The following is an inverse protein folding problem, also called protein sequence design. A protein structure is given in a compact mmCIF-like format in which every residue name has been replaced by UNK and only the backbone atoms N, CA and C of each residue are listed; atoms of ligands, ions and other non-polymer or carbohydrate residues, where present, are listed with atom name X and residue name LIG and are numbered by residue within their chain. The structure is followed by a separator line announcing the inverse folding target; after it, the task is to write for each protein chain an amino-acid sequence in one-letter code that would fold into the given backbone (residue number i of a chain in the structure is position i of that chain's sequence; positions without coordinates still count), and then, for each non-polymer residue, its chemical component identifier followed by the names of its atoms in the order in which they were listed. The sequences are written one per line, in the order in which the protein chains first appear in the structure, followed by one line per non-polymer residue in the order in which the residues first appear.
data_IF_900641459845
#
_entry.id   IF_900641459845
#
_cell.length_a   1.000
_cell.length_b   1.000
_cell.length_c   1.000
_cell.angle_alpha   90.00
_cell.angle_beta   90.00
_cell.angle_gamma   90.00
#
_symmetry.space_group_name_H-M   'P 1'
#
loop_
_entity.id
_entity.type
_entity.pdbx_description
1 polymer ?
#
# COMPACT_ATOMS: atom_id res chain seq x y z
N UNK A 1 -0.17 7.46 36.16
CA UNK A 1 1.45 7.13 35.56
C UNK A 1 0.97 6.86 33.55
N UNK A 2 1.93 6.62 32.69
CA UNK A 2 1.67 6.44 31.65
C UNK A 2 2.73 5.84 31.02
N UNK A 3 2.85 5.31 29.99
CA UNK A 3 3.71 4.34 28.98
C UNK A 3 3.36 4.14 28.29
N UNK A 4 4.61 4.33 26.98
CA UNK A 4 4.32 4.01 25.85
C UNK A 4 5.60 3.23 25.65
N UNK A 5 5.25 1.99 24.53
CA UNK A 5 6.70 0.89 24.16
C UNK A 5 7.36 1.94 22.82
N UNK A 6 8.51 1.66 23.13
CA UNK A 6 9.64 2.34 22.03
C UNK A 6 10.25 1.39 21.52
N UNK A 7 10.29 0.22 21.60
CA UNK A 7 10.97 -0.73 20.83
C UNK A 7 10.84 -2.06 21.63
N UNK A 8 10.97 -3.21 21.20
CA UNK A 8 10.90 -4.67 21.06
C UNK A 8 12.13 -5.25 20.75
N UNK A 9 12.67 -6.50 21.19
CA UNK A 9 13.48 -7.35 20.16
C UNK A 9 12.77 -8.83 19.74
N UNK A 10 12.72 -9.24 19.22
CA UNK A 10 12.01 -10.51 18.96
C UNK A 10 13.16 -11.73 18.91
N UNK A 11 13.35 -13.25 19.73
CA UNK A 11 14.26 -14.03 19.65
C UNK A 11 13.82 -14.71 18.32
N UNK A 12 15.26 -15.19 17.85
CA UNK A 12 15.19 -15.73 16.37
C UNK A 12 14.43 -16.77 16.17
N UNK A 13 14.00 -17.56 17.70
CA UNK A 13 13.32 -19.14 17.88
C UNK A 13 11.42 -18.61 17.54
N UNK A 14 11.24 -17.14 17.73
CA UNK A 14 10.04 -16.23 18.03
C UNK A 14 9.71 -15.48 16.32
N UNK A 15 10.62 -15.08 15.88
CA UNK A 15 10.57 -14.44 14.58
C UNK A 15 10.19 -15.47 13.21
N UNK A 16 10.84 -16.92 13.07
CA UNK A 16 10.49 -17.78 12.50
C UNK A 16 9.24 -18.32 12.61
N UNK A 17 8.31 -18.21 13.25
CA UNK A 17 7.06 -18.72 13.46
C UNK A 17 6.00 -17.04 12.87
N UNK A 18 6.50 -16.07 12.16
CA UNK A 18 5.86 -15.29 11.75
C UNK A 18 5.84 -15.27 9.97
N UNK A 19 5.01 -14.45 9.67
CA UNK A 19 4.92 -14.79 8.13
C UNK A 19 6.00 -14.10 7.34
N UNK A 20 6.36 -13.16 7.99
CA UNK A 20 7.31 -12.11 6.69
C UNK A 20 7.06 -11.74 5.75
N UNK A 21 7.26 -10.86 5.27
CA UNK A 21 6.77 -10.62 3.59
C UNK A 21 7.03 -11.65 2.57
N UNK A 22 6.07 -12.17 1.92
CA UNK A 22 6.40 -12.90 0.35
C UNK A 22 6.82 -12.25 -0.49
N UNK A 23 6.59 -10.99 -0.77
CA UNK A 23 7.05 -10.28 -2.03
C UNK A 23 7.65 -8.95 -1.04
N UNK A 24 8.93 -8.17 -2.06
CA UNK A 24 9.41 -6.83 -1.51
C UNK A 24 9.38 -5.96 -2.80
N UNK A 25 9.58 -5.11 -2.64
CA UNK A 25 10.08 -3.87 -4.06
C UNK A 25 10.84 -4.47 -5.03
N UNK A 26 11.74 -5.46 -5.23
CA UNK A 26 12.79 -6.26 -5.97
C UNK A 26 11.37 -6.30 -6.57
N UNK A 27 10.71 -7.16 -6.76
CA UNK A 27 9.67 -7.54 -7.09
C UNK A 27 8.83 -5.91 -8.04
N UNK A 28 8.79 -5.28 -7.53
CA UNK A 28 8.31 -4.14 -8.50
C UNK A 28 9.20 -3.38 -9.69
N UNK A 29 10.81 -3.89 -8.92
CA UNK A 29 11.79 -3.50 -9.80
C UNK A 29 11.92 -4.41 -11.13
N UNK A 30 11.60 -5.52 -10.91
CA UNK A 30 11.53 -6.33 -11.73
C UNK A 30 10.60 -6.14 -12.77
N UNK A 31 9.40 -6.04 -12.35
CA UNK A 31 8.00 -5.65 -13.60
C UNK A 31 8.58 -4.46 -14.13
N UNK A 32 9.31 -3.32 -13.10
CA UNK A 32 9.39 -2.51 -14.06
C UNK A 32 10.85 -2.22 -15.03
N UNK A 33 11.50 -3.50 -15.20
CA UNK A 33 12.30 -3.55 -16.31
C UNK A 33 13.78 -3.19 -15.17
N UNK A 34 13.75 -3.08 -14.14
CA UNK A 34 15.13 -2.72 -13.67
C UNK A 34 15.72 -3.45 -12.63
N UNK A 35 17.41 -3.68 -12.29
CA UNK A 35 18.43 -3.93 -11.59
C UNK A 35 17.00 -4.69 -10.27
N UNK A 36 17.19 -5.82 -9.29
CA UNK A 36 16.12 -6.33 -8.29
C UNK A 36 17.13 -5.92 -7.69
N UNK A 37 18.29 -6.09 -6.81
CA UNK A 37 19.40 -5.18 -6.47
C UNK A 37 19.30 -3.53 -6.37
N UNK A 38 18.86 -2.60 -5.92
CA UNK A 38 19.47 -1.41 -6.06
C UNK A 38 18.73 -0.69 -7.32
N UNK A 39 17.56 -1.42 -7.16
CA UNK A 39 16.62 -0.49 -8.59
C UNK A 39 16.20 0.70 -8.62
N UNK A 40 16.55 1.59 -7.66
CA UNK A 40 16.65 2.79 -8.01
C UNK A 40 14.96 3.53 -7.18
N UNK A 41 14.54 4.46 -7.42
CA UNK A 41 13.23 4.97 -6.40
C UNK A 41 12.33 4.69 -7.64
N UNK A 42 11.08 4.52 -7.39
CA UNK A 42 9.64 3.98 -8.25
C UNK A 42 9.12 5.57 -7.88
N UNK A 43 8.91 6.48 -9.01
CA UNK A 43 8.29 7.50 -8.83
C UNK A 43 6.68 7.19 -8.61
N UNK A 44 6.05 7.87 -7.30
CA UNK A 44 4.58 7.38 -6.78
C UNK A 44 3.52 8.32 -6.59
N UNK A 45 2.34 8.59 -7.32
CA UNK A 45 1.14 9.56 -6.68
C UNK A 45 0.01 9.05 -5.95
N UNK A 46 -1.01 9.71 -5.43
CA UNK A 46 -2.06 9.25 -5.16
C UNK A 46 -3.34 10.16 -5.92
N UNK A 47 -3.96 9.26 -6.49
CA UNK A 47 -5.09 9.83 -6.70
C UNK A 47 -5.82 10.80 -6.17
N UNK A 48 -6.29 12.11 -6.32
CA UNK A 48 -6.84 13.30 -5.77
C UNK A 48 -7.85 13.91 -6.59
N UNK A 49 -9.03 14.26 -6.24
CA UNK A 49 -9.31 14.29 -4.44
C UNK A 49 -9.55 13.54 -3.78
N UNK A 50 -9.57 13.08 -2.58
CA UNK A 50 -9.45 12.06 -1.57
C UNK A 50 -10.61 11.23 -1.91
N UNK A 51 -11.62 11.90 -2.22
CA UNK A 51 -12.79 11.09 -2.58
C UNK A 51 -13.87 12.35 -3.80
N UNK A 52 -14.53 11.57 -4.72
CA UNK A 52 -15.43 12.77 -5.20
C UNK A 52 -14.94 12.50 -6.71
N UNK A 53 -14.05 12.41 -7.43
CA UNK A 53 -13.79 11.95 -8.57
C UNK A 53 -15.43 10.58 -9.08
N UNK A 54 -15.72 10.68 -10.31
CA UNK A 54 -16.23 9.53 -10.91
C UNK A 54 -15.26 8.60 -12.00
N UNK A 55 -16.09 7.51 -12.43
CA UNK A 55 -15.30 6.55 -13.02
C UNK A 55 -14.32 6.95 -14.11
N UNK A 56 -14.45 7.84 -15.28
CA UNK A 56 -13.85 8.19 -15.83
C UNK A 56 -13.10 9.15 -15.79
N UNK A 57 -13.41 10.35 -15.03
CA UNK A 57 -12.38 11.51 -14.89
C UNK A 57 -11.02 10.80 -13.43
N UNK A 58 -11.81 9.64 -13.24
CA UNK A 58 -10.50 8.60 -11.70
C UNK A 58 -9.15 8.14 -12.80
N UNK A 59 -9.36 7.29 -13.48
CA UNK A 59 -9.07 6.69 -14.51
C UNK A 59 -8.33 7.91 -15.96
N UNK A 60 -9.07 8.65 -16.65
CA UNK A 60 -8.12 10.10 -17.07
C UNK A 60 -6.96 10.13 -16.12
N UNK A 61 -7.26 10.73 -14.80
CA UNK A 61 -6.17 11.35 -14.03
C UNK A 61 -4.78 10.35 -13.96
N UNK A 62 -5.45 9.35 -13.84
CA UNK A 62 -4.58 7.85 -13.56
C UNK A 62 -3.61 7.42 -14.44
N UNK A 63 -4.27 7.92 -15.78
CA UNK A 63 -3.64 7.68 -17.36
C UNK A 63 -2.24 8.60 -17.58
N UNK A 64 -2.93 9.94 -17.18
CA UNK A 64 -2.28 11.27 -17.16
C UNK A 64 -1.02 11.18 -16.30
N UNK A 65 -1.04 10.21 -15.11
CA UNK A 65 0.16 10.72 -13.92
C UNK A 65 1.26 9.36 -14.90
N UNK A 66 0.57 8.92 -15.60
CA UNK A 66 1.62 7.05 -16.08
C UNK A 66 1.91 7.42 -17.18
N UNK A 67 1.89 8.81 -17.82
CA UNK A 67 2.80 9.34 -18.98
C UNK A 67 3.82 9.88 -18.66
N UNK A 68 4.12 9.88 -17.08
CA UNK A 68 5.06 10.06 -16.65
C UNK A 68 5.77 9.67 -15.12
N UNK A 69 5.19 8.58 -14.73
CA UNK A 69 5.31 8.35 -13.18
C UNK A 69 5.41 6.48 -13.25
N UNK A 70 5.70 6.10 -12.21
CA UNK A 70 5.38 4.78 -12.06
C UNK A 70 4.43 4.29 -11.52
N UNK A 71 3.81 4.93 -10.21
CA UNK A 71 3.15 4.06 -9.95
C UNK A 71 1.86 4.92 -8.94
N UNK A 72 0.68 4.59 -9.12
CA UNK A 72 -0.28 4.91 -8.43
C UNK A 72 -0.65 4.33 -7.21
N UNK A 73 -1.03 5.17 -6.02
CA UNK A 73 -2.04 4.35 -4.84
C UNK A 73 -3.79 4.86 -5.25
N UNK A 74 -4.69 4.09 -4.79
CA UNK A 74 -5.87 4.58 -3.75
C UNK A 74 -5.42 5.37 -2.99
N UNK A 75 -6.07 6.37 -2.77
CA UNK A 75 -6.13 7.69 -1.68
C UNK A 75 -6.85 6.57 -0.51
N UNK A 76 -6.74 6.20 0.89
CA UNK A 76 -6.88 5.59 1.46
C UNK A 76 -8.29 5.48 1.80
N UNK A 77 -9.37 6.45 1.44
CA UNK A 77 -10.94 5.93 1.99
C UNK A 77 -11.80 5.55 0.33
N UNK A 78 -10.60 5.35 -0.59
CA UNK A 78 -11.36 4.88 -1.99
C UNK A 78 -11.45 3.59 -1.95
N UNK A 79 -12.62 3.13 -2.44
CA UNK A 79 -13.32 1.93 -2.80
C UNK A 79 -14.55 1.56 -3.46
N UNK A 80 -15.92 1.31 -3.29
CA UNK A 80 -17.17 1.47 -3.61
C UNK A 80 -18.00 2.02 -3.52
N UNK A 81 -17.53 3.71 -2.92
CA UNK A 81 -18.38 4.65 -3.26
C UNK A 81 -19.54 4.74 -4.13
N UNK A 82 -20.96 5.23 -3.67
CA UNK A 82 -21.70 5.42 -4.69
C UNK A 82 -21.54 5.50 -6.07
N UNK A 83 -20.93 6.65 -6.03
CA UNK A 83 -20.94 7.23 -7.36
C UNK A 83 -19.56 7.01 -8.01
N UNK A 84 -18.87 6.39 -7.87
CA UNK A 84 -17.54 5.74 -7.92
C UNK A 84 -17.58 3.80 -7.26
N UNK A 85 -18.51 3.41 -8.12
CA UNK A 85 -18.49 2.03 -8.18
C UNK A 85 -17.46 1.08 -8.26
N UNK A 86 -16.88 0.20 -7.78
CA UNK A 86 -15.35 -0.62 -7.80
C UNK A 86 -15.38 -0.95 -9.35
N UNK A 87 -16.64 -2.02 -9.12
CA UNK A 87 -17.11 -2.48 -10.91
C UNK A 87 -17.20 -1.53 -12.06
N UNK A 88 -16.77 -0.49 -11.92
CA UNK A 88 -16.81 0.71 -12.97
C UNK A 88 -15.63 1.14 -12.74
N UNK A 89 -14.89 1.91 -11.36
CA UNK A 89 -13.58 2.16 -11.61
C UNK A 89 -12.44 1.40 -12.52
N UNK A 90 -12.41 -0.03 -11.55
CA UNK A 90 -11.31 -1.16 -12.02
C UNK A 90 -11.18 -1.11 -13.39
N UNK A 91 -12.26 -1.66 -14.20
CA UNK A 91 -12.36 -1.73 -15.69
C UNK A 91 -11.57 -0.19 -16.53
N UNK A 92 -11.49 0.77 -16.08
CA UNK A 92 -11.50 2.11 -16.03
C UNK A 92 -9.43 2.36 -16.22
N UNK A 93 -9.58 1.51 -14.89
CA UNK A 93 -7.80 2.05 -14.75
C UNK A 93 -6.93 0.93 -15.33
N UNK A 94 -7.62 -0.47 -15.64
CA UNK A 94 -7.12 -1.32 -16.50
C UNK A 94 -6.68 -1.01 -18.13
N UNK A 95 -7.69 -0.24 -18.18
CA UNK A 95 -7.77 0.15 -19.47
C UNK A 95 -6.23 1.17 -19.64
N UNK A 96 -6.60 2.57 -18.61
CA UNK A 96 -5.93 3.63 -18.55
C UNK A 96 -4.59 3.11 -18.46
N UNK A 97 -4.32 1.86 -17.76
CA UNK A 97 -2.74 1.30 -17.74
C UNK A 97 -2.33 0.97 -18.88
N UNK A 98 -3.24 -0.33 -19.55
CA UNK A 98 -2.80 -0.47 -20.84
C UNK A 98 -2.58 0.40 -22.01
N UNK A 99 -3.27 1.73 -21.85
CA UNK A 99 -3.01 3.03 -23.12
C UNK A 99 -1.35 3.74 -22.74
N UNK A 100 -1.56 3.79 -21.13
CA UNK A 100 -0.58 4.37 -20.78
C UNK A 100 0.84 3.51 -21.11
N UNK A 101 0.84 2.15 -21.07
CA UNK A 101 1.97 1.44 -21.42
C UNK A 101 1.95 1.16 -23.19
N UNK A 102 0.93 1.39 -23.80
CA UNK A 102 1.40 1.12 -25.03
C UNK A 102 1.74 2.20 -25.87
N UNK A 103 1.74 3.49 -24.98
CA UNK A 103 2.16 4.60 -25.37
C UNK A 103 3.93 4.88 -25.24
N UNK A 104 3.82 4.81 -23.82
CA UNK A 104 5.42 4.98 -22.97
C UNK A 104 6.16 3.92 -23.80
N UNK A 105 5.92 2.72 -23.51
CA UNK A 105 6.50 1.08 -23.76
C UNK A 105 7.11 0.76 -22.66
N UNK A 106 6.17 1.79 -21.29
CA UNK A 106 7.10 1.32 -20.07
C UNK A 106 6.00 0.79 -19.18
N UNK A 107 6.17 -0.49 -18.57
CA UNK A 107 5.40 -1.15 -17.44
C UNK A 107 4.73 -0.03 -16.44
N UNK A 108 3.65 -0.32 -15.94
CA UNK A 108 3.02 0.69 -14.84
C UNK A 108 2.89 -0.02 -13.49
N UNK A 109 2.41 0.35 -12.41
CA UNK A 109 2.42 -0.24 -11.12
C UNK A 109 0.66 0.92 -10.72
N UNK A 110 -0.24 -0.23 -10.01
CA UNK A 110 -1.17 -0.02 -9.76
C UNK A 110 -1.42 -0.49 -8.13
N UNK A 111 -1.72 0.07 -6.78
CA UNK A 111 -1.74 -0.28 -5.82
C UNK A 111 -3.76 0.00 -5.37
N UNK A 112 -4.31 -1.27 -5.18
CA UNK A 112 -5.69 -0.58 -5.31
C UNK A 112 -6.31 -1.20 -4.14
N UNK A 113 -7.09 -0.13 -3.31
CA UNK A 113 -7.60 -0.64 -1.39
C UNK A 113 -8.80 -1.66 -1.79
N UNK A 114 -8.28 -2.84 -0.79
CA UNK A 114 -8.90 -3.71 -0.49
C UNK A 114 -9.89 -3.76 0.66
N UNK A 115 -9.38 -3.28 1.10
CA UNK A 115 -9.91 -2.58 3.23
C UNK A 115 -11.12 -2.52 2.93
N UNK A 116 -12.05 -4.24 3.56
CA UNK A 116 -13.57 -4.00 4.34
C UNK A 116 -13.23 -5.21 5.53
N UNK A 117 -14.34 -4.69 6.39
CA UNK A 117 -14.94 -5.54 7.65
C UNK A 117 -14.74 -6.74 7.24
N UNK A 118 -15.71 -7.49 6.53
CA UNK A 118 -15.74 -8.45 6.04
C UNK A 118 -14.62 -9.10 5.17
N UNK A 119 -14.36 -10.45 5.41
CA UNK A 119 -12.49 -11.20 4.91
C UNK A 119 -12.88 -11.44 3.44
N UNK A 120 -14.25 -11.92 3.36
CA UNK A 120 -14.86 -12.35 2.14
C UNK A 120 -14.89 -11.26 0.82
N UNK A 121 -15.27 -9.38 1.68
CA UNK A 121 -15.55 -8.59 0.79
C UNK A 121 -13.94 -8.28 0.69
N UNK A 122 -12.92 -8.62 1.36
CA UNK A 122 -11.48 -8.58 0.66
C UNK A 122 -11.01 -9.11 -0.36
N UNK A 123 -11.13 -10.33 -0.36
CA UNK A 123 -11.06 -11.50 -0.84
C UNK A 123 -11.77 -10.90 -2.25
N UNK A 124 -13.14 -11.06 -2.77
CA UNK A 124 -14.33 -10.60 -3.26
C UNK A 124 -13.50 -9.03 -4.18
N UNK A 125 -13.03 -8.31 -3.97
CA UNK A 125 -12.46 -7.24 -3.93
C UNK A 125 -10.84 -7.50 -4.74
N UNK A 126 -9.96 -8.61 -4.36
CA UNK A 126 -8.97 -8.61 -5.01
C UNK A 126 -8.87 -9.95 -5.80
N UNK A 127 -10.26 -10.75 -5.75
CA UNK A 127 -9.82 -11.15 -7.12
C UNK A 127 -10.35 -11.12 -8.09
N UNK A 128 -11.38 -10.13 -7.93
CA UNK A 128 -11.73 -9.07 -8.91
C UNK A 128 -11.09 -8.56 -9.81
N UNK A 129 -9.99 -7.46 -8.94
CA UNK A 129 -9.11 -6.56 -9.53
C UNK A 129 -8.37 -7.52 -10.14
N UNK A 130 -7.57 -8.73 -9.61
CA UNK A 130 -6.60 -9.62 -10.61
C UNK A 130 -7.31 -10.33 -11.83
N UNK A 131 -8.29 -10.44 -11.70
CA UNK A 131 -9.30 -10.71 -13.16
C UNK A 131 -9.59 -9.83 -14.07
N UNK A 132 -9.58 -8.54 -13.65
CA UNK A 132 -9.83 -7.44 -14.03
C UNK A 132 -8.82 -7.15 -14.65
N UNK A 133 -7.66 -7.13 -14.22
CA UNK A 133 -6.11 -6.44 -14.61
C UNK A 133 -5.77 -8.17 -15.97
N UNK A 134 -6.50 -8.69 -15.57
CA UNK A 134 -5.82 -10.19 -16.43
C UNK A 134 -4.07 -10.37 -16.09
N UNK A 135 -3.65 -9.78 -17.98
CA UNK A 135 -2.04 -10.08 -18.23
C UNK A 135 -1.56 -8.76 -17.12
N UNK A 136 -1.70 -7.38 -17.02
CA UNK A 136 -1.39 -6.79 -15.85
C UNK A 136 -1.39 -7.13 -14.46
N UNK A 137 -1.78 -8.37 -14.16
CA UNK A 137 -2.12 -8.88 -12.91
C UNK A 137 -1.19 -8.72 -11.64
N UNK A 138 0.13 -9.16 -12.16
CA UNK A 138 1.36 -8.68 -11.59
C UNK A 138 1.56 -7.57 -11.09
N UNK A 139 1.13 -6.04 -11.55
CA UNK A 139 1.24 -5.11 -12.07
C UNK A 139 0.72 -4.11 -10.81
N UNK A 140 -0.16 -5.37 -9.96
CA UNK A 140 -1.01 -4.69 -9.07
C UNK A 140 -0.64 -5.07 -7.37
N UNK A 141 -0.45 -4.34 -6.73
CA UNK A 141 -0.24 -4.29 -4.93
C UNK A 141 -1.68 -3.98 -4.60
N UNK A 142 -1.81 -4.67 -3.26
CA UNK A 142 -2.92 -4.38 -2.35
C UNK A 142 -2.92 -3.38 -1.19
N UNK A 143 -3.15 -2.42 -1.18
CA UNK A 143 -3.43 -1.44 0.02
C UNK A 143 -4.61 -2.23 0.77
N UNK A 144 -4.04 -2.11 2.05
CA UNK A 144 -4.82 -2.56 3.48
C UNK A 144 -4.49 -1.19 4.31
N UNK A 145 -5.58 -0.62 5.18
CA UNK A 145 -5.65 0.69 6.09
C UNK A 145 -5.35 -0.32 7.74
N UNK A 146 -3.92 -0.85 7.76
CA UNK A 146 -3.93 -2.02 8.42
C UNK A 146 -4.19 -1.57 9.90
N UNK A 147 -3.60 0.03 10.21
CA UNK A 147 -3.86 0.32 11.64
C UNK A 147 -5.35 0.27 12.13
N UNK A 148 -6.37 1.10 11.13
CA UNK A 148 -7.70 0.65 11.41
C UNK A 148 -8.54 -0.18 11.26
N UNK A 149 -8.26 -1.11 10.03
CA UNK A 149 -8.77 -2.28 10.23
C UNK A 149 -7.96 -3.62 10.59
N UNK A 150 -6.87 -3.34 11.56
CA UNK A 150 -5.94 -4.25 12.54
C UNK A 150 -5.46 -5.60 11.72
N UNK A 151 -4.67 -6.07 12.07
CA UNK A 151 -3.64 -6.96 12.05
C UNK A 151 -4.35 -8.46 11.19
N UNK A 152 -5.69 -8.58 11.28
CA UNK A 152 -6.58 -9.35 10.84
C UNK A 152 -7.06 -9.34 9.11
N UNK A 153 -6.69 -7.87 8.76
CA UNK A 153 -7.42 -7.56 7.47
C UNK A 153 -5.93 -7.59 6.86
N UNK A 154 -4.69 -7.06 7.39
CA UNK A 154 -3.47 -7.40 6.91
C UNK A 154 -3.51 -9.23 6.71
N UNK A 155 -3.22 -9.38 7.45
CA UNK A 155 -3.17 -11.25 7.06
C UNK A 155 -4.01 -12.07 6.36
N UNK A 156 -5.37 -11.31 6.39
CA UNK A 156 -6.23 -11.62 5.24
C UNK A 156 -5.45 -11.53 3.89
N UNK A 157 -4.84 -9.99 3.25
CA UNK A 157 -4.46 -9.93 2.02
C UNK A 157 -3.14 -10.73 2.27
N UNK A 158 -1.97 -10.56 2.89
CA UNK A 158 -0.70 -11.58 2.64
C UNK A 158 -1.05 -12.89 2.57
N UNK A 159 -2.16 -13.19 3.82
CA UNK A 159 -2.33 -15.09 2.97
C UNK A 159 -3.03 -15.31 2.20
N UNK A 160 -4.08 -14.80 1.64
CA UNK A 160 -4.73 -15.18 0.66
C UNK A 160 -4.00 -14.38 -1.38
N UNK A 161 -3.21 -13.40 -0.95
CA UNK A 161 -2.75 -12.96 -2.26
C UNK A 161 -1.49 -12.62 -2.43
N UNK A 162 -0.23 -13.83 -1.36
CA UNK A 162 1.14 -13.58 -1.10
C UNK A 162 1.50 -13.54 -2.29
N UNK A 163 1.35 -13.63 -3.97
CA UNK A 163 2.07 -12.83 -4.71
C UNK A 163 1.76 -11.53 -5.00
N UNK A 164 0.76 -10.89 -4.55
CA UNK A 164 0.38 -9.66 -4.56
C UNK A 164 1.57 -8.35 -3.80
N UNK A 165 1.82 -7.52 -4.00
CA UNK A 165 2.76 -7.06 -3.22
C UNK A 165 1.58 -5.76 -2.26
N UNK A 166 2.28 -6.25 -0.75
CA UNK A 166 1.23 -5.57 -0.02
C UNK A 166 1.91 -4.35 0.65
N UNK A 167 0.95 -3.99 0.62
CA UNK A 167 0.70 -2.06 0.58
C UNK A 167 0.22 -1.66 2.32
N UNK A 168 0.89 -1.48 2.84
CA UNK A 168 0.14 -1.03 4.38
C UNK A 168 -0.05 -0.07 4.52
N UNK A 169 -1.06 0.74 4.81
CA UNK A 169 -1.75 1.90 5.42
C UNK A 169 -2.00 2.05 5.93
N UNK A 170 -0.98 3.12 6.84
CA UNK A 170 -1.64 3.45 8.64
C UNK A 170 -2.32 4.66 9.26
N UNK A 171 -3.16 4.82 7.86
CA UNK A 171 -4.46 5.72 8.41
C UNK A 171 -5.03 5.75 9.87
N UNK A 172 -4.61 6.78 10.62
CA UNK A 172 -4.99 6.84 12.17
C UNK A 172 -3.94 6.43 13.53
N UNK A 173 -2.69 6.18 12.62
CA UNK A 173 -1.40 5.80 13.68
C UNK A 173 -1.45 6.81 15.00
N UNK A 174 -1.45 8.15 13.97
CA UNK A 174 -1.07 9.69 14.96
C UNK A 174 -2.01 9.56 16.06
N UNK A 175 -2.95 8.80 16.16
CA UNK A 175 -3.41 8.87 17.58
C UNK A 175 -2.69 8.07 18.90
N UNK A 176 -1.57 7.18 18.36
CA UNK A 176 -0.67 6.74 19.68
C UNK A 176 0.28 6.98 18.99
N UNK A 177 0.98 6.79 17.77
CA UNK A 177 2.41 7.21 17.56
C UNK A 177 2.98 8.65 17.66
N UNK A 178 2.17 10.12 17.75
CA UNK A 178 2.75 11.02 17.71
C UNK A 178 3.40 11.31 18.99
N UNK A 179 4.31 11.62 18.71
CA UNK A 179 5.24 12.45 20.17
C UNK A 179 4.64 12.90 20.93
N UNK A 180 2.98 13.60 20.87
CA UNK A 180 2.13 14.29 21.62
C UNK A 180 1.60 13.14 22.73
N UNK A 181 1.42 11.73 22.01
CA UNK A 181 0.67 10.76 22.81
C UNK A 181 1.97 10.02 23.91
N UNK A 182 1.71 9.85 25.18
CA UNK A 182 2.27 9.30 26.07
C UNK A 182 2.18 7.89 26.40
N UNK A 183 1.33 7.35 25.41
CA UNK A 183 0.28 5.95 25.34
C UNK A 183 0.94 5.61 24.31
N UNK A 184 0.64 3.80 24.20
CA UNK A 184 0.71 3.44 23.23
C UNK A 184 2.11 2.46 22.42
N UNK A 185 2.07 2.82 21.63
CA UNK A 185 3.45 2.58 21.04
C UNK A 185 4.24 3.25 19.72
N UNK A 186 5.35 3.64 19.20
CA UNK A 186 5.91 4.54 18.53
C UNK A 186 5.93 3.85 16.71
N UNK A 187 6.21 4.84 16.16
CA UNK A 187 5.73 4.62 14.78
C UNK A 187 6.82 3.43 13.56
N UNK A 188 8.15 3.49 15.20
CA UNK A 188 8.67 2.66 14.72
C UNK A 188 8.64 1.42 15.66
N UNK A 189 8.15 0.59 16.43
CA UNK A 189 7.23 -0.34 16.94
C UNK A 189 6.01 -0.75 15.73
N UNK A 190 5.63 0.30 15.58
CA UNK A 190 4.28 0.26 14.16
C UNK A 190 5.06 -0.63 13.07
N UNK A 191 6.38 0.06 12.51
CA UNK A 191 6.49 -0.75 11.43
C UNK A 191 7.59 -1.69 11.48
N UNK A 192 8.08 -2.13 12.47
CA UNK A 192 8.19 -3.81 12.96
C UNK A 192 8.01 -4.66 12.76
N UNK A 193 6.63 -3.82 13.82
CA UNK A 193 5.60 -5.30 13.73
C UNK A 193 4.98 -5.62 12.23
N UNK A 194 4.80 -4.17 11.27
CA UNK A 194 4.20 -4.60 10.23
C UNK A 194 4.94 -5.42 9.02
N UNK A 195 6.03 -5.75 9.31
CA UNK A 195 7.27 -6.27 8.82
C UNK A 195 7.02 -8.01 9.49
N UNK A 196 6.88 -8.30 10.83
CA UNK A 196 6.45 -9.71 10.75
C UNK A 196 4.90 -9.70 10.45
N UNK A 197 4.17 -8.96 10.20
CA UNK A 197 3.03 -9.44 9.59
C UNK A 197 3.05 -9.60 8.37
N UNK A 198 4.04 -9.37 7.93
CA UNK A 198 3.81 -9.68 5.82
C UNK A 198 3.92 -8.40 5.58
N UNK A 199 3.69 -7.04 5.69
CA UNK A 199 3.53 -6.48 4.53
C UNK A 199 4.98 -5.51 3.94
N UNK A 200 4.74 -6.04 2.72
CA UNK A 200 5.99 -6.00 1.51
C UNK A 200 6.51 -4.59 1.91
N UNK A 201 5.42 -3.74 1.99
CA UNK A 201 5.78 -1.98 2.37
C UNK A 201 4.86 -1.28 2.86
N UNK A 202 5.45 -0.47 4.10
CA UNK A 202 4.64 0.66 4.96
C UNK A 202 5.06 1.90 4.69
N UNK A 203 3.86 2.67 4.95
CA UNK A 203 4.42 4.23 4.42
C UNK A 203 5.41 4.36 6.48
N UNK A 204 6.29 4.66 5.70
CA UNK A 204 7.37 5.37 7.28
C UNK A 204 7.31 6.97 7.48
N UNK A 205 6.59 7.96 7.05
CA UNK A 205 6.58 9.09 6.73
C UNK A 205 7.44 9.98 6.17
N UNK A 206 7.35 11.25 6.14
CA UNK A 206 8.43 12.11 5.10
C UNK A 206 9.94 12.44 6.40
N UNK A 207 9.94 12.44 7.51
CA UNK A 207 10.97 12.02 8.49
C UNK A 207 11.01 13.68 8.32
N UNK A 208 9.89 14.36 8.72
CA UNK A 208 9.74 16.52 8.96
C UNK A 208 9.92 17.06 7.55
N UNK A 209 10.16 16.18 6.15
CA UNK A 209 9.87 17.07 5.23
C UNK A 209 8.63 17.63 4.63
N UNK A 210 7.70 16.64 4.88
CA UNK A 210 6.63 16.61 4.40
C UNK A 210 5.21 17.14 5.51
N UNK A 211 3.82 17.02 5.27
CA UNK A 211 2.47 17.33 6.15
C UNK A 211 2.56 16.63 7.86
N UNK A 212 3.01 15.88 7.49
CA UNK A 212 2.65 15.23 8.69
C UNK A 212 3.97 14.78 10.09
N UNK A 213 3.24 14.84 10.88
CA UNK A 213 4.61 14.77 12.30
C UNK A 213 5.40 13.71 11.65
N UNK A 214 6.69 13.72 12.13
CA UNK A 214 7.68 13.26 11.92
C UNK A 214 9.18 13.99 11.74
N UNK A 215 10.21 13.97 12.11
CA UNK A 215 11.73 13.88 12.35
C UNK A 215 12.53 13.25 11.92
N UNK A 216 13.91 14.01 11.50
CA UNK A 216 14.47 13.32 10.91
C UNK A 216 15.38 12.09 11.29
N UNK A 217 15.34 11.73 12.51
CA UNK A 217 15.60 10.78 13.11
C UNK A 217 15.04 9.58 13.01
N UNK A 218 13.45 9.80 12.11
CA UNK A 218 12.34 8.85 11.72
C UNK A 218 13.17 8.31 10.54
N UNK A 219 14.38 7.85 10.39
CA UNK A 219 15.33 8.25 9.39
C UNK A 219 15.46 6.06 9.69
N UNK A 220 15.31 5.58 10.62
CA UNK A 220 15.75 4.86 11.39
C UNK A 220 14.34 3.51 10.87
N UNK A 221 12.88 4.12 10.53
CA UNK A 221 12.32 3.45 10.38
C UNK A 221 12.31 2.75 8.89
N UNK A 222 12.84 3.51 8.08
CA UNK A 222 13.08 3.62 6.96
C UNK A 222 14.44 2.08 6.58
N UNK A 223 14.96 1.79 7.33
CA UNK A 223 16.22 0.95 7.43
C UNK A 223 15.84 -0.95 7.94
#
# INVERSE_FOLDING_TARGET
AHAKMIDFWVPRRVIELFDGPAKDISDLWRILGRPVKDGGYIAGTIIKPKLGLRPEPFAEAAYQFWLGGDFIKNDEPQGNQVFAPMKKVMPLVADAMRRAQDETGEAKLFSANITADDHNEMVARGEYILETFAENADHVAFLVDGFVGGPGMVTTARRWFPNQYLHYHRAGHGMVTSPSSKRGYTAFVLAKMSRLQGASGIHVGTMGYGKMEGDADDRIIAY
#
